data_IF_344309571655
#
_entry.id   IF_344309571655
#
_cell.length_a   1.000
_cell.length_b   1.000
_cell.length_c   1.000
_cell.angle_alpha   90.00
_cell.angle_beta   90.00
_cell.angle_gamma   90.00
#
_symmetry.space_group_name_H-M   'P 1'
#
loop_
_entity.id
_entity.type
_entity.pdbx_description
1 polymer ?
#
# COMPACT_ATOMS: atom_id res chain seq x y z
N UNK A 1 17.04 13.28 11.51
CA UNK A 1 16.62 12.80 10.46
C UNK A 1 15.32 12.40 9.91
N UNK A 2 14.85 12.55 9.01
CA UNK A 2 13.17 12.06 8.20
C UNK A 2 13.21 10.54 8.19
N UNK A 3 12.09 10.01 8.60
CA UNK A 3 11.92 8.93 8.22
C UNK A 3 11.85 8.40 6.60
N UNK A 4 11.70 9.08 5.56
CA UNK A 4 11.31 9.09 4.18
C UNK A 4 12.80 9.08 3.69
N UNK A 5 13.65 9.14 4.51
CA UNK A 5 14.86 9.02 3.88
C UNK A 5 15.28 7.56 3.89
N UNK A 6 14.50 6.72 4.69
CA UNK A 6 14.58 5.64 4.59
C UNK A 6 14.43 4.39 3.60
N UNK A 7 13.15 5.37 2.94
CA UNK A 7 11.95 4.73 1.88
C UNK A 7 12.74 4.49 0.48
N UNK A 8 14.23 5.09 0.33
CA UNK A 8 14.90 4.74 -1.14
C UNK A 8 16.39 4.18 -0.61
N UNK A 9 16.26 3.84 0.77
CA UNK A 9 17.73 2.59 1.02
C UNK A 9 17.18 1.35 1.17
N UNK A 10 18.02 0.86 -0.14
CA UNK A 10 17.74 -0.68 -0.25
C UNK A 10 19.05 -1.51 -0.33
N UNK A 11 18.91 -2.90 0.80
CA UNK A 11 19.00 -3.73 1.32
C UNK A 11 18.23 -4.64 0.93
N UNK A 12 18.97 -6.49 0.46
CA UNK A 12 18.03 -7.43 0.75
C UNK A 12 17.86 -7.50 2.43
N UNK A 13 17.01 -8.16 2.82
CA UNK A 13 16.14 -8.61 4.14
C UNK A 13 17.16 -10.38 3.65
N UNK A 14 17.63 -10.14 4.97
CA UNK A 14 18.28 -11.55 5.09
C UNK A 14 17.02 -12.53 5.93
N UNK A 15 16.07 -11.65 6.71
CA UNK A 15 15.57 -12.30 7.24
C UNK A 15 14.14 -13.22 6.27
N UNK A 16 14.44 -14.25 5.29
CA UNK A 16 13.88 -14.80 4.55
C UNK A 16 11.97 -15.41 5.48
N UNK A 17 12.77 -15.91 6.40
CA UNK A 17 11.27 -16.53 6.50
C UNK A 17 10.38 -15.18 7.23
N UNK A 18 10.20 -14.42 7.98
CA UNK A 18 9.67 -13.19 8.26
C UNK A 18 9.02 -12.72 7.13
N UNK A 19 10.02 -12.31 5.96
CA UNK A 19 9.56 -12.24 4.87
C UNK A 19 8.45 -13.10 3.63
N UNK A 20 8.86 -14.21 3.88
CA UNK A 20 7.55 -15.23 3.73
C UNK A 20 6.11 -14.74 4.06
N UNK A 21 6.29 -14.89 5.45
CA UNK A 21 4.96 -14.86 6.37
C UNK A 21 4.16 -13.33 5.79
N UNK A 22 5.30 -12.15 5.76
CA UNK A 22 4.63 -11.00 5.64
C UNK A 22 4.02 -11.23 3.94
N UNK A 23 4.82 -11.73 3.00
CA UNK A 23 4.09 -11.62 1.58
C UNK A 23 2.68 -12.71 1.52
N UNK A 24 2.92 -13.71 1.90
CA UNK A 24 1.08 -14.12 2.40
C UNK A 24 0.34 -13.37 2.86
N UNK A 25 0.71 -12.90 3.84
CA UNK A 25 -0.36 -12.04 4.57
C UNK A 25 -0.77 -11.05 3.64
N UNK A 26 0.46 -10.36 2.86
CA UNK A 26 0.10 -9.28 2.15
C UNK A 26 -0.96 -9.10 1.07
N UNK A 27 -1.23 -10.40 0.23
CA UNK A 27 -2.21 -10.86 -0.21
C UNK A 27 -2.68 -10.73 0.13
N UNK A 28 -3.88 -10.99 1.33
CA UNK A 28 -5.16 -10.35 1.89
C UNK A 28 -5.32 -9.36 2.22
N UNK A 29 -4.20 -9.14 3.12
CA UNK A 29 -4.33 -7.58 4.11
C UNK A 29 -2.93 -7.13 3.61
N UNK A 30 -2.75 -5.91 3.26
CA UNK A 30 -3.53 -4.76 2.91
C UNK A 30 -4.06 -5.41 1.13
N UNK A 31 -3.34 -6.07 0.55
CA UNK A 31 -3.80 -5.83 -0.90
C UNK A 31 -5.24 -6.52 -1.64
N UNK A 32 -5.21 -7.74 -1.22
CA UNK A 32 -6.72 -7.95 -1.42
C UNK A 32 -8.06 -6.79 -0.87
N UNK A 33 -8.31 -7.06 0.07
CA UNK A 33 -8.94 -6.26 1.02
C UNK A 33 -8.92 -4.55 0.99
N UNK A 34 -7.74 -3.86 1.02
CA UNK A 34 -8.03 -2.55 0.51
C UNK A 34 -8.51 -2.32 -1.10
N UNK A 35 -8.28 -3.13 -1.82
CA UNK A 35 -8.63 -3.06 -3.16
C UNK A 35 -9.97 -3.27 -3.44
N UNK A 36 -10.72 -4.28 -2.56
CA UNK A 36 -12.12 -4.21 -2.27
C UNK A 36 -12.76 -3.11 -2.10
N UNK A 37 -12.38 -2.75 -0.91
CA UNK A 37 -12.82 -1.97 -0.50
C UNK A 37 -12.72 -0.11 -0.74
N UNK A 38 -11.57 0.25 -1.51
CA UNK A 38 -11.66 1.33 -2.43
C UNK A 38 -11.66 1.19 -3.73
N UNK A 39 -11.41 0.38 -4.28
CA UNK A 39 -11.57 0.06 -5.58
C UNK A 39 -13.03 -0.23 -5.91
N UNK A 40 -13.54 -1.44 -5.69
CA UNK A 40 -14.37 -2.18 -5.68
C UNK A 40 -15.71 -1.18 -5.51
N UNK A 41 -15.74 -0.83 -4.19
CA UNK A 41 -17.22 -0.71 -3.46
C UNK A 41 -16.84 1.17 -3.53
N UNK A 42 -15.70 1.90 -3.24
CA UNK A 42 -16.11 3.19 -3.26
C UNK A 42 -16.00 3.61 -4.67
N UNK A 43 -14.63 3.54 -5.38
CA UNK A 43 -14.22 4.15 -6.63
C UNK A 43 -14.90 3.42 -7.68
N UNK A 44 -15.52 2.36 -8.19
CA UNK A 44 -15.93 1.69 -8.99
C UNK A 44 -15.70 1.69 -10.56
N UNK A 45 -15.98 1.31 -11.58
CA UNK A 45 -15.65 1.51 -13.04
C UNK A 45 -15.31 2.36 -13.97
N UNK A 46 -16.53 3.78 -13.06
CA UNK A 46 -16.60 4.86 -14.30
C UNK A 46 -16.68 6.01 -13.20
N UNK A 47 -16.42 7.14 -13.56
CA UNK A 47 -17.15 8.49 -12.56
C UNK A 47 -15.33 8.72 -11.93
N UNK A 48 -14.98 9.82 -12.77
CA UNK A 48 -13.47 10.25 -11.92
C UNK A 48 -13.79 10.94 -10.79
N UNK A 49 -14.92 11.51 -10.57
CA UNK A 49 -15.26 12.32 -8.47
C UNK A 49 -15.31 11.07 -7.80
N UNK A 50 -15.75 9.65 -8.14
CA UNK A 50 -15.65 8.52 -7.28
C UNK A 50 -14.31 7.93 -7.18
N UNK A 51 -13.69 7.95 -8.62
CA UNK A 51 -12.16 7.38 -8.53
C UNK A 51 -11.53 8.66 -7.37
N UNK A 52 -11.69 9.82 -7.85
CA UNK A 52 -10.80 10.91 -6.55
C UNK A 52 -10.94 10.28 -5.40
N UNK A 53 -12.31 10.78 -5.34
CA UNK A 53 -12.48 10.30 -3.39
C UNK A 53 -12.10 9.04 -2.98
N UNK A 54 -12.20 7.87 -3.86
CA UNK A 54 -11.68 6.51 -3.18
C UNK A 54 -10.23 6.62 -3.17
N UNK A 55 -9.69 7.72 -4.30
CA UNK A 55 -7.95 7.25 -3.73
C UNK A 55 -7.36 8.07 -2.58
N UNK A 56 -8.25 9.44 -2.71
CA UNK A 56 -8.23 10.40 -1.27
C UNK A 56 -8.43 9.33 -0.04
N UNK A 57 -9.93 8.42 -0.22
CA UNK A 57 -10.10 7.78 0.94
C UNK A 57 -8.70 6.95 1.53
N UNK A 58 -8.30 6.18 0.37
CA UNK A 58 -7.29 5.34 0.07
C UNK A 58 -5.95 5.99 0.88
N UNK A 59 -5.51 7.03 0.46
CA UNK A 59 -4.10 7.93 1.21
C UNK A 59 -4.38 8.38 2.62
N UNK A 60 -5.55 8.67 3.08
CA UNK A 60 -6.00 8.75 3.68
C UNK A 60 -6.00 8.19 5.53
N UNK A 61 -6.43 6.94 4.19
CA UNK A 61 -6.47 5.48 5.61
C UNK A 61 -5.30 4.92 6.39
N UNK A 62 -4.32 5.74 5.70
CA UNK A 62 -2.88 5.25 6.15
C UNK A 62 -2.93 5.60 7.25
N UNK A 63 -2.60 7.11 7.95
CA UNK A 63 -2.64 8.28 8.75
C UNK A 63 -3.74 7.37 9.69
N UNK A 64 -4.89 7.24 9.64
CA UNK A 64 -5.84 6.53 10.27
C UNK A 64 -5.90 5.74 11.21
N UNK A 65 -4.97 4.07 10.07
CA UNK A 65 -4.21 3.29 11.02
C UNK A 65 -3.35 3.65 12.16
N UNK A 66 -2.99 4.97 12.11
CA UNK A 66 -1.42 5.11 12.51
C UNK A 66 -2.30 5.53 14.30
N UNK A 67 -3.50 6.70 13.44
CA UNK A 67 -3.73 7.44 14.55
C UNK A 67 -5.11 6.31 15.77
N UNK A 68 -5.31 5.22 15.21
CA UNK A 68 -6.12 4.08 15.65
C UNK A 68 -5.51 2.94 16.53
N UNK A 69 -3.98 3.28 16.42
CA UNK A 69 -3.02 2.50 16.95
C UNK A 69 -3.17 0.74 16.36
N UNK A 70 -3.15 0.89 14.96
CA UNK A 70 -4.09 -0.82 14.60
C UNK A 70 -2.35 -1.31 13.87
N UNK A 71 -2.30 -2.78 14.23
CA UNK A 71 -1.59 -3.47 14.47
C UNK A 71 -0.29 -3.46 13.02
N UNK A 72 -0.41 -2.94 12.38
CA UNK A 72 0.09 -2.91 11.28
C UNK A 72 0.62 -1.33 10.98
N UNK A 73 0.05 -0.59 11.24
CA UNK A 73 0.09 0.62 11.08
C UNK A 73 1.96 0.78 11.55
N UNK A 74 2.38 1.67 10.74
CA UNK A 74 3.93 2.32 10.98
C UNK A 74 4.10 3.68 10.65
N UNK A 75 4.97 3.92 11.52
CA UNK A 75 4.76 5.75 11.42
C UNK A 75 5.23 6.21 10.41
N UNK A 76 5.99 5.69 9.15
CA UNK A 76 5.86 6.09 7.94
C UNK A 76 4.52 6.61 7.13
N UNK A 77 3.61 6.32 7.70
CA UNK A 77 2.59 6.25 6.86
C UNK A 77 1.94 7.79 7.45
N UNK A 78 2.49 8.52 7.88
CA UNK A 78 2.36 10.10 7.95
C UNK A 78 3.16 10.66 7.55
N UNK A 79 4.37 10.07 7.11
CA UNK A 79 5.28 11.06 6.05
C UNK A 79 4.77 11.24 4.67
N UNK A 80 4.79 12.81 4.51
CA UNK A 80 4.04 13.23 2.81
C UNK A 80 4.50 12.42 1.89
N UNK A 81 5.59 11.92 1.91
CA UNK A 81 6.25 11.36 0.49
C UNK A 81 6.00 9.75 0.17
N UNK A 82 5.50 9.10 1.64
CA UNK A 82 5.18 7.97 1.67
C UNK A 82 3.05 8.25 0.70
N UNK A 83 2.37 8.67 1.56
CA UNK A 83 1.43 10.09 1.01
C UNK A 83 1.22 9.90 0.28
N UNK A 84 2.23 10.36 -1.06
CA UNK A 84 2.57 10.68 -2.24
C UNK A 84 2.47 9.47 -3.33
N UNK A 85 3.48 8.68 -2.98
CA UNK A 85 3.76 7.50 -3.73
C UNK A 85 2.34 6.67 -3.41
N UNK A 86 1.61 6.24 -2.04
CA UNK A 86 0.38 5.71 -1.83
C UNK A 86 -0.76 6.21 -3.04
N UNK A 87 -0.62 7.48 -3.36
CA UNK A 87 -1.36 8.22 -4.19
C UNK A 87 -0.99 7.58 -5.53
N UNK A 88 0.21 7.29 -6.09
CA UNK A 88 0.58 7.45 -7.65
C UNK A 88 -0.03 5.31 -7.17
N UNK A 89 0.32 4.70 -6.50
CA UNK A 89 -0.06 3.46 -6.18
C UNK A 89 -1.73 3.45 -6.44
N UNK A 90 -2.52 4.19 -5.37
CA UNK A 90 -3.73 4.23 -5.75
C UNK A 90 -4.58 4.83 -7.01
N UNK A 91 -3.65 5.28 -7.71
CA UNK A 91 -4.54 5.87 -9.19
C UNK A 91 -3.70 4.93 -10.08
N UNK A 92 -2.79 4.08 -10.45
CA UNK A 92 -2.16 2.88 -11.06
C UNK A 92 -3.17 1.80 -10.92
N UNK A 93 -3.59 1.33 -9.87
CA UNK A 93 -4.48 0.01 -9.48
C UNK A 93 -5.58 0.74 -9.40
N UNK A 94 -6.70 1.92 -9.33
CA UNK A 94 -7.67 2.30 -10.16
C UNK A 94 -7.71 2.15 -11.55
N UNK A 95 -6.64 2.58 -12.94
CA UNK A 95 -6.59 2.63 -14.18
C UNK A 95 -6.70 1.05 -13.93
N UNK A 96 -5.95 0.31 -13.23
CA UNK A 96 -5.82 -1.11 -13.70
C UNK A 96 -7.34 -1.99 -13.17
N UNK A 97 -7.96 -1.78 -12.57
CA UNK A 97 -9.20 -2.07 -12.18
C UNK A 97 -10.02 -2.04 -13.59
N UNK A 98 -10.42 -0.30 -13.56
CA UNK A 98 -11.08 0.25 -14.52
C UNK A 98 -10.86 -0.38 -16.07
N UNK A 99 -9.42 -1.00 -16.21
CA UNK A 99 -9.42 -1.74 -17.79
C UNK A 99 -9.81 -2.91 -18.08
N UNK A 100 -9.26 -3.70 -16.72
CA UNK A 100 -9.69 -5.21 -16.54
C UNK A 100 -10.97 -5.17 -16.37
N UNK A 101 -11.75 -4.36 -15.32
CA UNK A 101 -12.71 -4.87 -14.52
C UNK A 101 -12.70 -6.35 -13.51
N UNK A 102 -11.58 -6.16 -13.60
CA UNK A 102 -11.25 -7.44 -11.95
C UNK A 102 -10.15 -7.03 -10.75
N UNK A 103 -10.60 -6.93 -9.92
CA UNK A 103 -9.67 -6.68 -8.50
C UNK A 103 -8.75 -7.41 -8.14
N UNK A 104 -8.47 -8.36 -9.70
CA UNK A 104 -6.73 -9.41 -9.51
C UNK A 104 -5.84 -8.56 -9.94
N UNK A 105 -5.70 -7.62 -11.42
CA UNK A 105 -4.80 -7.00 -11.45
C UNK A 105 -4.36 -5.60 -10.64
N UNK A 106 -5.20 -5.04 -9.96
CA UNK A 106 -4.70 -3.84 -8.90
C UNK A 106 -4.33 -4.71 -7.31
N UNK A 107 -5.16 -6.07 -7.33
CA UNK A 107 -4.36 -6.78 -6.14
C UNK A 107 -2.79 -6.88 -6.18
N UNK A 108 -2.39 -7.75 -7.96
CA UNK A 108 -1.16 -8.18 -7.54
C UNK A 108 -0.13 -6.77 -7.61
N UNK A 109 -0.61 -5.50 -8.31
CA UNK A 109 -0.07 -4.80 -7.97
C UNK A 109 0.44 -4.14 -6.49
N UNK A 110 -0.66 -3.79 -6.28
CA UNK A 110 -0.31 -3.23 -4.68
C UNK A 110 0.32 -4.67 -3.83
N UNK A 111 -0.06 -5.85 -4.21
CA UNK A 111 1.23 -7.04 -3.11
C UNK A 111 2.45 -6.91 -3.12
N UNK A 112 2.61 -6.72 -4.98
CA UNK A 112 4.25 -6.59 -5.55
C UNK A 112 4.81 -5.27 -4.89
N UNK A 113 4.38 -4.20 -4.89
CA UNK A 113 4.55 -3.16 -4.01
C UNK A 113 4.95 -3.29 -2.83
N UNK A 114 4.35 -3.97 -1.80
CA UNK A 114 4.38 -3.44 -0.67
C UNK A 114 5.54 -4.89 -0.28
N UNK A 115 5.71 -6.08 -1.03
CA UNK A 115 6.28 -7.02 -0.72
C UNK A 115 7.63 -6.58 -1.10
N UNK A 116 7.66 -6.07 -2.67
CA UNK A 116 9.40 -5.71 -3.06
C UNK A 116 9.86 -4.18 -1.96
N UNK A 117 8.93 -3.65 -1.78
CA UNK A 117 8.95 -2.36 -0.51
C UNK A 117 9.49 -3.05 0.78
N UNK A 118 8.77 -4.09 1.38
CA UNK A 118 9.13 -5.18 2.42
C UNK A 118 10.58 -5.91 1.99
N UNK A 119 10.61 -6.49 1.43
CA UNK A 119 11.82 -7.53 0.85
C UNK A 119 13.12 -6.44 0.43
N UNK A 120 13.26 -4.96 -0.18
CA UNK A 120 14.28 -4.15 -0.50
C UNK A 120 14.71 -3.78 0.37
N UNK A 121 13.58 -3.09 1.90
CA UNK A 121 14.44 -1.90 2.47
C UNK A 121 14.95 -2.73 3.91
N UNK A 122 16.42 -1.68 3.82
CA UNK A 122 16.87 -2.43 5.33
C UNK A 122 15.94 -2.36 6.61
N UNK A 123 16.26 -3.67 6.86
CA UNK A 123 15.47 -4.12 8.26
C UNK A 123 16.00 -2.79 8.67
N UNK A 124 14.84 -2.73 9.97
CA UNK A 124 14.64 -1.32 11.02
C UNK A 124 15.03 -1.95 12.10
N UNK A 125 16.42 -2.74 12.08
CA UNK A 125 16.98 -3.54 13.11
C UNK A 125 18.20 -2.55 13.54
N UNK A 126 17.58 -1.32 14.48
CA UNK A 126 18.48 -0.16 14.30
C UNK A 126 18.53 1.09 15.22
N UNK A 127 17.07 0.83 15.80
CA UNK A 127 16.54 2.20 16.98
C UNK A 127 15.77 0.97 18.34
#
# INVERSE_FOLDING_TARGET
MGLSENLFKFALTDEWQAFAVVALAAILVPSLFEEVVFRVWMGGKQGWLRATAAISAFVLWHPFQVWLNLPLAQPLFLEPVFLVITGMLGLACTIAYRISGSVWPPVFIHWITVIAWKGLTVPVTGL
#
